data_IF_713611484882
#
_entry.id   IF_713611484882
#
_cell.length_a   1.000
_cell.length_b   1.000
_cell.length_c   1.000
_cell.angle_alpha   90.00
_cell.angle_beta   90.00
_cell.angle_gamma   90.00
#
_symmetry.space_group_name_H-M   'P 1'
#
loop_
_entity.id
_entity.type
_entity.pdbx_description
1 polymer ?
#
# COMPACT_ATOMS: atom_id res chain seq x y z
N UNK A 1 -19.87 4.01 -18.44
CA UNK A 1 -19.52 5.39 -18.03
C UNK A 1 -18.14 6.01 -17.63
N UNK A 2 -17.23 5.41 -17.59
CA UNK A 2 -15.61 6.15 -17.58
C UNK A 2 -15.37 6.36 -18.86
N UNK A 3 -15.73 5.70 -20.27
CA UNK A 3 -15.68 6.00 -21.46
C UNK A 3 -16.17 7.32 -22.03
N UNK A 4 -17.27 7.62 -21.82
CA UNK A 4 -17.91 9.09 -21.29
C UNK A 4 -17.25 10.02 -20.78
N UNK A 5 -16.64 9.94 -19.50
CA UNK A 5 -15.87 10.99 -19.35
C UNK A 5 -14.60 11.42 -19.99
N UNK A 6 -13.93 10.66 -20.44
CA UNK A 6 -12.74 10.70 -21.72
C UNK A 6 -13.30 11.89 -23.05
N UNK A 7 -14.59 11.42 -23.62
CA UNK A 7 -14.81 11.70 -24.36
C UNK A 7 -15.26 13.09 -24.41
N UNK A 8 -16.12 13.52 -22.57
CA UNK A 8 -16.49 14.97 -22.92
C UNK A 8 -15.28 15.75 -22.00
N UNK A 9 -14.54 15.17 -21.30
CA UNK A 9 -13.68 15.90 -20.42
C UNK A 9 -12.08 15.85 -21.15
N UNK A 10 -12.00 14.90 -21.95
CA UNK A 10 -10.15 14.52 -22.53
C UNK A 10 -8.98 14.72 -21.63
N UNK A 11 -9.13 14.80 -20.69
CA UNK A 11 -8.30 14.34 -19.39
C UNK A 11 -6.85 13.83 -19.84
N UNK A 12 -6.02 14.74 -19.48
CA UNK A 12 -3.97 14.48 -19.65
C UNK A 12 -3.96 13.24 -18.92
N UNK A 13 -4.43 13.46 -17.33
CA UNK A 13 -4.14 12.09 -17.07
C UNK A 13 -5.51 11.41 -15.97
N UNK A 14 -5.51 10.12 -15.44
CA UNK A 14 -6.36 10.21 -13.86
C UNK A 14 -5.98 9.83 -13.19
N UNK A 15 -6.36 10.28 -11.78
CA UNK A 15 -5.52 10.33 -10.56
C UNK A 15 -6.90 9.73 -10.05
N UNK A 16 -6.60 8.49 -9.50
CA UNK A 16 -7.63 7.23 -8.47
C UNK A 16 -7.57 7.72 -7.39
N UNK A 17 -8.16 8.32 -6.71
CA UNK A 17 -8.42 8.42 -5.16
C UNK A 17 -9.68 7.55 -4.60
N UNK A 18 -10.43 6.92 -5.19
CA UNK A 18 -11.75 6.15 -5.08
C UNK A 18 -10.71 4.99 -4.47
N UNK A 19 -11.70 4.17 -3.67
CA UNK A 19 -11.63 2.41 -2.84
C UNK A 19 -10.71 1.60 -3.83
N UNK A 20 -9.88 0.69 -3.34
CA UNK A 20 -8.88 0.00 -4.01
C UNK A 20 -9.81 -0.64 -4.82
N UNK A 21 -11.57 -1.37 -4.87
CA UNK A 21 -11.72 -2.02 -5.27
C UNK A 21 -12.29 -2.17 -6.77
N UNK A 22 -11.66 -0.08 -7.44
CA UNK A 22 -12.07 -0.05 -8.79
C UNK A 22 -11.03 0.18 -9.27
N UNK A 23 -9.31 -0.05 -9.07
CA UNK A 23 -8.36 0.43 -9.76
C UNK A 23 -7.94 -0.61 -10.97
N UNK A 24 -8.48 -1.78 -11.35
CA UNK A 24 -8.20 -2.28 -12.31
C UNK A 24 -9.03 -1.82 -13.22
N UNK A 25 -10.34 -1.40 -13.05
CA UNK A 25 -11.37 -1.54 -13.74
C UNK A 25 -11.06 -0.15 -14.10
N UNK A 26 -10.48 1.23 -13.61
CA UNK A 26 -9.96 2.30 -13.72
C UNK A 26 -8.82 2.54 -14.90
N UNK A 27 -7.90 1.43 -14.59
CA UNK A 27 -6.40 1.18 -15.46
C UNK A 27 -7.32 0.83 -16.60
N UNK A 28 -8.40 -0.42 -16.92
CA UNK A 28 -8.55 -0.40 -18.18
C UNK A 28 -9.33 0.40 -18.90
N UNK A 29 -10.07 1.47 -18.26
CA UNK A 29 -10.00 2.50 -18.86
C UNK A 29 -9.66 3.53 -19.61
N UNK A 30 -8.33 3.55 -18.52
CA UNK A 30 -6.97 4.28 -18.87
C UNK A 30 -6.18 3.48 -19.82
N UNK A 31 -5.99 2.20 -20.43
CA UNK A 31 -5.24 1.61 -21.07
C UNK A 31 -6.31 2.01 -22.81
N UNK A 32 -7.49 2.02 -22.31
CA UNK A 32 -8.38 1.98 -23.92
C UNK A 32 -7.89 2.87 -24.06
N UNK A 33 -8.15 4.35 -23.56
CA UNK A 33 -8.21 5.54 -23.86
C UNK A 33 -6.51 6.29 -24.28
N UNK A 34 -5.72 5.13 -23.79
CA UNK A 34 -3.97 5.73 -23.86
C UNK A 34 -4.16 7.34 -23.00
N UNK A 35 -4.59 6.87 -21.60
CA UNK A 35 -4.41 7.93 -20.67
C UNK A 35 -3.60 7.72 -19.54
N UNK A 36 -2.65 8.19 -19.01
CA UNK A 36 -1.64 8.03 -17.95
C UNK A 36 -2.41 8.22 -16.81
N UNK A 37 -2.22 6.78 -15.77
CA UNK A 37 -3.10 6.44 -14.77
C UNK A 37 -1.70 6.80 -13.41
N UNK A 38 -2.24 7.24 -12.30
CA UNK A 38 -2.10 7.62 -11.17
C UNK A 38 -3.20 7.12 -10.03
N UNK A 39 -2.79 6.31 -8.89
CA UNK A 39 -3.10 5.38 -7.56
C UNK A 39 -2.52 6.07 -6.60
N UNK A 40 -3.37 5.89 -5.78
CA UNK A 40 -2.80 5.51 -4.17
C UNK A 40 -3.08 4.82 -3.11
N UNK A 41 -3.31 3.73 -3.74
CA UNK A 41 -3.75 2.47 -3.24
C UNK A 41 -3.57 1.31 -4.07
N UNK A 42 -3.37 -0.13 -3.43
CA UNK A 42 -3.55 -1.31 -4.26
C UNK A 42 -4.68 -1.49 -4.21
N UNK A 43 -4.87 -2.34 -5.11
CA UNK A 43 -6.48 -2.84 -5.75
C UNK A 43 -6.56 -4.82 -4.41
N UNK A 44 -7.93 -3.97 -4.03
CA UNK A 44 -8.31 -5.08 -3.40
C UNK A 44 -9.76 -6.09 -4.09
N UNK A 45 -10.05 -7.30 -4.20
CA UNK A 45 -10.78 -7.63 -4.51
C UNK A 45 -12.22 -7.30 -3.56
N UNK A 46 -13.53 -6.75 -3.94
CA UNK A 46 -14.47 -6.44 -3.14
C UNK A 46 -15.35 -8.30 -2.78
N UNK A 47 -15.15 -9.12 -3.47
CA UNK A 47 -15.45 -10.35 -3.14
C UNK A 47 -14.56 -11.14 -3.14
N UNK A 48 -14.07 -11.26 -1.87
CA UNK A 48 -12.67 -12.25 -1.42
C UNK A 48 -13.03 -13.55 -0.80
N UNK A 49 -14.65 -14.22 -1.02
CA UNK A 49 -15.08 -15.32 -0.66
C UNK A 49 -15.68 -16.38 -2.59
N UNK A 50 -14.97 -15.56 -3.57
CA UNK A 50 -14.76 -15.61 -5.00
C UNK A 50 -13.63 -16.69 -5.23
N UNK A 51 -14.27 -17.94 -5.15
CA UNK A 51 -13.01 -19.04 -5.82
C UNK A 51 -11.92 -18.49 -6.63
N UNK A 52 -12.35 -18.26 -8.26
CA UNK A 52 -11.60 -17.96 -8.78
C UNK A 52 -10.02 -16.92 -8.36
N UNK A 53 -10.84 -15.63 -7.55
CA UNK A 53 -10.01 -14.90 -7.14
C UNK A 53 -9.03 -15.21 -6.14
N UNK A 54 -9.74 -16.17 -5.04
CA UNK A 54 -8.94 -16.76 -4.03
C UNK A 54 -7.74 -17.96 -4.67
N UNK A 55 -8.00 -18.63 -5.42
CA UNK A 55 -6.82 -19.16 -6.23
C UNK A 55 -5.58 -18.32 -7.06
N UNK A 56 -5.84 -17.64 -7.48
CA UNK A 56 -5.07 -16.23 -8.01
C UNK A 56 -4.43 -16.22 -6.94
N UNK A 57 -5.11 -15.21 -5.83
CA UNK A 57 -4.20 -14.67 -4.33
C UNK A 57 -3.38 -16.20 -3.73
N UNK A 58 -4.02 -17.23 -3.52
CA UNK A 58 -3.42 -18.40 -2.50
C UNK A 58 -2.13 -18.71 -3.80
N UNK A 59 -1.96 -18.95 -5.04
CA UNK A 59 -0.85 -18.87 -5.75
C UNK A 59 0.37 -17.99 -5.97
N UNK A 60 -0.37 -16.58 -5.92
CA UNK A 60 0.81 -15.26 -5.76
C UNK A 60 1.26 -15.28 -4.30
N UNK A 61 0.00 -15.87 -3.20
CA UNK A 61 1.16 -15.90 -2.06
C UNK A 61 1.95 -16.68 -1.59
N UNK A 62 1.72 -18.16 -2.33
CA UNK A 62 2.96 -19.17 -2.60
C UNK A 62 3.75 -18.86 -2.91
N UNK A 63 3.82 -17.83 -4.10
CA UNK A 63 5.11 -17.14 -4.73
C UNK A 63 5.84 -16.24 -3.56
N UNK A 64 5.51 -15.32 -3.34
CA UNK A 64 5.82 -14.37 -2.69
C UNK A 64 6.40 -14.57 -1.24
N UNK A 65 5.75 -15.77 -0.67
CA UNK A 65 6.36 -16.42 0.69
C UNK A 65 5.26 -15.82 2.25
N UNK A 66 4.78 -14.83 1.80
CA UNK A 66 3.62 -14.36 2.91
C UNK A 66 2.08 -14.46 2.42
N UNK A 67 1.17 -14.54 3.29
CA UNK A 67 -0.26 -14.22 3.43
C UNK A 67 -0.99 -13.04 3.50
N UNK A 68 -0.47 -11.84 2.93
CA UNK A 68 -1.12 -10.48 3.15
C UNK A 68 -1.83 -9.80 2.24
N UNK A 69 -3.24 -9.78 2.35
CA UNK A 69 -4.12 -9.19 1.17
C UNK A 69 -3.80 -8.19 0.30
N UNK A 70 -2.70 -7.25 0.61
CA UNK A 70 -2.45 -6.31 0.07
C UNK A 70 -0.90 -5.88 -0.85
N UNK A 71 -0.87 -6.12 -2.29
CA UNK A 71 -0.46 -6.27 -2.84
C UNK A 71 -0.44 -5.67 -4.39
N UNK A 72 0.37 -4.90 -4.76
CA UNK A 72 0.54 -4.15 -5.72
C UNK A 72 0.78 -5.14 -7.25
N UNK A 73 0.66 -6.53 -7.19
CA UNK A 73 1.04 -7.38 -8.19
C UNK A 73 -0.19 -7.46 -9.11
N UNK A 74 -0.96 -6.96 -8.91
CA UNK A 74 -2.48 -6.86 -9.75
C UNK A 74 -2.28 -5.92 -10.85
N UNK A 75 -1.64 -4.40 -10.33
CA UNK A 75 -1.42 -3.84 -11.07
C UNK A 75 -0.66 -3.07 -11.85
N UNK A 76 0.92 -4.20 -11.33
CA UNK A 76 1.86 -4.64 -12.19
C UNK A 76 1.74 -5.74 -13.20
N UNK A 77 0.62 -6.40 -13.27
CA UNK A 77 0.43 -7.41 -14.53
C UNK A 77 0.19 -6.74 -15.43
N UNK A 78 -0.30 -4.91 -15.34
CA UNK A 78 -0.60 -4.31 -16.38
C UNK A 78 0.91 -3.42 -17.32
N UNK A 79 1.93 -3.96 -16.56
CA UNK A 79 2.81 -3.23 -17.05
C UNK A 79 3.40 -3.07 -18.88
N UNK A 80 3.14 -4.10 -19.01
CA UNK A 80 3.89 -4.67 -20.85
C UNK A 80 2.35 -3.81 -21.47
N UNK A 81 1.23 -3.78 -20.51
CA UNK A 81 -0.24 -3.63 -21.58
C UNK A 81 0.42 -1.62 -21.98
N UNK A 82 0.55 -1.25 -20.36
CA UNK A 82 0.97 0.47 -20.30
C UNK A 82 2.06 0.41 -21.60
N UNK A 83 3.04 0.05 -21.64
CA UNK A 83 4.67 -0.32 -22.19
C UNK A 83 3.94 0.12 -23.80
N UNK A 84 3.33 -0.78 -24.21
CA UNK A 84 2.78 -1.14 -25.55
C UNK A 84 2.30 0.51 -26.04
N UNK A 85 1.46 0.50 -25.20
CA UNK A 85 0.03 2.04 -25.37
C UNK A 85 0.63 3.37 -25.44
N UNK A 86 2.37 3.27 -25.00
CA UNK A 86 2.67 4.79 -24.45
C UNK A 86 2.80 5.28 -23.76
N UNK A 87 1.99 4.85 -22.53
CA UNK A 87 1.23 5.79 -21.38
C UNK A 87 1.99 4.99 -19.84
N UNK A 88 2.41 5.87 -18.85
CA UNK A 88 2.54 5.88 -17.92
C UNK A 88 1.39 5.38 -16.79
N UNK A 89 1.98 4.22 -15.81
CA UNK A 89 1.04 3.74 -14.47
C UNK A 89 2.03 4.40 -13.78
N UNK A 90 1.29 5.21 -12.58
CA UNK A 90 2.26 5.84 -11.04
C UNK A 90 1.36 5.29 -10.37
N UNK A 91 1.95 3.93 -9.32
CA UNK A 91 1.34 3.42 -8.43
C UNK A 91 1.46 3.68 -7.29
N UNK A 92 0.84 3.40 -6.32
CA UNK A 92 1.31 3.88 -4.92
C UNK A 92 1.89 5.62 -4.15
N UNK A 93 1.19 6.52 -4.71
CA UNK A 93 1.39 7.75 -4.18
C UNK A 93 0.47 8.30 -3.60
N UNK A 94 0.17 7.66 -3.45
CA UNK A 94 -0.23 7.95 -1.06
C UNK A 94 0.39 8.56 -0.21
N UNK A 95 -0.13 8.83 0.87
CA UNK A 95 0.39 8.66 2.26
C UNK A 95 1.69 7.76 2.61
N UNK A 96 1.05 6.48 2.59
CA UNK A 96 1.15 5.37 3.09
C UNK A 96 0.56 4.48 1.91
N UNK A 97 0.80 4.00 1.08
CA UNK A 97 2.41 4.18 0.25
C UNK A 97 2.50 5.55 -0.39
N UNK A 98 3.76 5.90 -0.48
CA UNK A 98 3.84 7.30 -1.06
C UNK A 98 4.92 8.00 -0.64
N UNK A 99 4.25 8.69 0.23
CA UNK A 99 5.35 10.03 0.90
C UNK A 99 6.33 9.74 2.19
N UNK A 100 6.14 8.23 2.34
CA UNK A 100 6.75 7.38 3.45
C UNK A 100 7.60 6.76 2.39
N UNK A 101 8.01 6.64 1.25
CA UNK A 101 8.65 5.89 0.23
C UNK A 101 9.88 7.21 -0.28
N UNK A 102 9.05 8.38 -0.59
CA UNK A 102 9.79 9.69 -0.55
C UNK A 102 10.89 10.65 0.17
N UNK A 103 10.20 10.44 1.67
CA UNK A 103 11.26 10.59 2.65
C UNK A 103 12.13 9.48 3.24
N UNK A 104 11.89 8.00 3.05
CA UNK A 104 12.89 7.15 3.23
C UNK A 104 14.37 7.82 2.03
N UNK A 105 13.37 8.11 0.43
CA UNK A 105 14.66 8.16 -0.55
C UNK A 105 15.25 9.40 -0.18
N UNK A 106 14.53 10.34 0.34
CA UNK A 106 15.13 11.83 0.42
C UNK A 106 16.25 11.88 1.26
N UNK A 107 16.34 10.86 2.59
CA UNK A 107 16.72 10.18 3.69
C UNK A 107 18.54 10.06 3.26
N UNK A 108 18.19 8.71 2.54
CA UNK A 108 19.08 8.26 1.55
C UNK A 108 19.77 8.79 1.19
N UNK A 109 19.53 10.11 0.64
CA UNK A 109 20.04 10.96 -0.37
C UNK A 109 20.74 12.13 0.34
N UNK A 110 20.49 12.12 1.27
CA UNK A 110 20.89 13.21 2.42
C UNK A 110 21.23 13.17 3.38
N UNK A 111 21.66 12.32 4.54
CA UNK A 111 21.62 11.99 5.67
C UNK A 111 22.10 10.69 6.05
N UNK A 112 22.09 9.63 4.68
CA UNK A 112 22.50 8.41 5.27
C UNK A 112 23.32 7.60 4.29
N UNK A 113 24.56 7.21 4.49
CA UNK A 113 25.72 6.78 3.62
C UNK A 113 24.84 5.02 2.93
N UNK A 114 24.38 4.78 4.10
CA UNK A 114 23.53 3.54 4.10
C UNK A 114 22.27 3.32 5.28
N UNK A 115 21.32 2.71 4.49
CA UNK A 115 20.37 2.55 5.45
C UNK A 115 19.95 0.88 5.33
N UNK A 116 19.97 0.73 6.64
CA UNK A 116 19.98 -0.95 7.50
C UNK A 116 18.50 -0.91 7.84
N UNK A 117 17.90 -0.24 8.38
CA UNK A 117 16.49 -0.36 9.23
C UNK A 117 15.68 0.84 8.83
N UNK A 118 14.49 0.44 8.70
CA UNK A 118 13.67 1.09 8.11
C UNK A 118 12.33 0.92 9.18
N UNK A 119 11.58 1.49 10.04
CA UNK A 119 10.71 1.60 10.96
C UNK A 119 9.66 2.86 10.53
N UNK A 120 8.60 2.22 10.05
CA UNK A 120 7.44 3.26 9.56
C UNK A 120 6.38 3.15 10.72
N UNK A 121 6.04 4.37 11.04
CA UNK A 121 5.41 4.61 12.22
C UNK A 121 3.86 5.33 11.93
N UNK A 122 3.33 4.81 11.65
CA UNK A 122 2.11 5.74 11.60
C UNK A 122 0.70 5.83 12.57
N UNK A 123 0.85 7.56 12.94
CA UNK A 123 -0.02 7.82 13.81
C UNK A 123 -1.23 8.85 13.88
N UNK A 124 -2.15 8.34 13.83
CA UNK A 124 -3.83 9.02 14.04
C UNK A 124 -3.53 10.04 15.31
N UNK A 125 -3.18 11.30 14.56
CA UNK A 125 -3.03 12.47 16.12
C UNK A 125 -4.26 13.06 16.61
N UNK A 126 -5.58 12.77 15.50
CA UNK A 126 -7.02 13.49 16.12
C UNK A 126 -7.58 12.96 17.08
N UNK A 127 -8.62 13.77 17.45
CA UNK A 127 -9.68 13.28 18.58
C UNK A 127 -11.12 13.77 17.99
N UNK A 128 -11.87 12.24 17.87
CA UNK A 128 -13.06 12.68 17.77
C UNK A 128 -14.21 11.87 18.29
N UNK A 129 -13.31 12.32 19.94
CA UNK A 129 -14.84 12.34 20.74
C UNK A 129 -15.39 10.72 21.11
N UNK A 130 -14.32 9.94 20.51
CA UNK A 130 -15.29 8.25 20.68
C UNK A 130 -13.54 7.47 21.00
N UNK A 131 -13.81 6.37 21.71
CA UNK A 131 -13.09 5.85 22.08
C UNK A 131 -12.12 4.84 20.92
N UNK A 132 -13.07 4.69 20.03
CA UNK A 132 -12.74 3.99 18.78
C UNK A 132 -13.23 4.92 17.48
N UNK A 133 -12.28 5.61 16.74
CA UNK A 133 -12.65 5.93 15.58
C UNK A 133 -11.32 6.14 14.21
N UNK A 134 -11.80 6.11 13.39
CA UNK A 134 -10.83 6.42 11.83
C UNK A 134 -11.39 6.77 11.07
N UNK A 135 -10.23 7.96 10.32
CA UNK A 135 -10.88 8.81 9.51
C UNK A 135 -10.44 8.39 7.81
N UNK A 136 -10.19 6.62 8.23
CA UNK A 136 -10.04 5.75 7.15
C UNK A 136 -11.36 5.42 6.98
N UNK A 137 -11.74 3.80 5.63
CA UNK A 137 -12.70 3.71 5.66
C UNK A 137 -12.40 2.09 6.55
N UNK A 138 -13.59 2.09 7.21
CA UNK A 138 -13.67 1.43 8.74
C UNK A 138 -13.78 -0.02 8.32
N UNK A 139 -13.72 -0.50 7.34
CA UNK A 139 -13.91 -1.62 6.61
C UNK A 139 -12.39 -2.55 6.40
N UNK A 140 -11.91 -1.73 5.59
CA UNK A 140 -10.54 -1.61 5.20
C UNK A 140 -9.45 -1.66 6.29
N UNK A 141 -9.59 -0.69 7.31
CA UNK A 141 -8.91 -1.10 8.66
C UNK A 141 -9.28 -1.91 9.61
N UNK A 142 -10.66 -2.85 9.39
CA UNK A 142 -10.96 -3.52 9.89
C UNK A 142 -10.10 -4.99 9.39
N UNK A 143 -9.87 -4.80 8.03
CA UNK A 143 -9.81 -6.43 7.16
C UNK A 143 -7.74 -6.33 7.62
N UNK A 144 -7.35 -5.11 7.49
CA UNK A 144 -5.49 -4.72 7.79
C UNK A 144 -5.32 -5.33 9.61
N UNK A 145 -6.21 -4.81 9.88
CA UNK A 145 -5.71 -5.36 11.56
C UNK A 145 -6.39 -7.13 11.50
N UNK A 146 -7.53 -7.49 11.29
CA UNK A 146 -7.64 -8.79 10.99
C UNK A 146 -6.42 -9.87 10.06
N UNK A 147 -5.75 -9.54 9.49
CA UNK A 147 -5.25 -9.79 8.53
C UNK A 147 -3.28 -10.35 9.68
N UNK A 148 -2.73 -11.42 8.84
CA UNK A 148 -1.59 -11.58 9.65
C UNK A 148 -0.37 -10.48 8.97
N UNK A 149 0.45 -9.86 10.10
CA UNK A 149 1.02 -8.85 9.83
C UNK A 149 2.51 -9.71 9.41
N UNK A 150 3.42 -8.67 8.39
CA UNK A 150 4.48 -9.17 7.65
C UNK A 150 5.01 -7.91 7.60
N UNK A 151 6.30 -7.94 8.10
CA UNK A 151 7.33 -7.46 7.65
C UNK A 151 8.79 -7.77 6.80
N UNK A 152 9.89 -7.52 6.23
CA UNK A 152 11.10 -7.55 5.61
C UNK A 152 12.44 -7.61 6.78
N UNK A 153 13.02 -8.94 6.78
CA UNK A 153 13.97 -9.32 7.07
C UNK A 153 15.06 -9.99 6.71
N UNK A 154 16.30 -9.32 6.60
CA UNK A 154 17.63 -9.97 6.01
C UNK A 154 17.13 -11.04 5.07
N UNK A 155 16.23 -10.48 3.95
CA UNK A 155 16.33 -10.64 2.41
C UNK A 155 15.03 -11.86 2.25
N UNK A 156 14.50 -11.68 3.48
CA UNK A 156 12.88 -12.69 3.34
C UNK A 156 11.87 -11.84 4.02
N UNK A 157 10.81 -12.02 3.89
CA UNK A 157 9.49 -11.92 4.37
C UNK A 157 9.25 -12.88 5.48
N UNK A 158 8.98 -12.39 6.93
CA UNK A 158 8.32 -12.79 7.99
C UNK A 158 7.01 -12.54 8.21
N UNK A 159 6.15 -13.76 8.39
CA UNK A 159 4.93 -13.34 8.81
C UNK A 159 4.74 -13.66 10.41
N UNK A 160 3.76 -12.62 10.98
CA UNK A 160 3.13 -12.85 11.99
C UNK A 160 2.11 -13.04 12.14
N UNK A 161 1.34 -13.05 13.11
CA UNK A 161 0.16 -13.66 13.77
C UNK A 161 -0.47 -11.96 13.42
N UNK A 162 -1.61 -11.51 13.57
CA UNK A 162 -2.59 -10.47 13.48
C UNK A 162 -2.50 -9.79 14.58
N UNK A 163 -1.79 -8.13 14.84
CA UNK A 163 -2.18 -7.70 15.67
C UNK A 163 -1.08 -8.58 17.07
N UNK A 164 0.22 -9.47 16.83
CA UNK A 164 0.92 -9.83 17.70
C UNK A 164 2.29 -9.29 18.07
N UNK A 165 2.18 -7.88 17.74
CA UNK A 165 3.42 -7.77 18.04
C UNK A 165 3.09 -5.96 18.64
N UNK A 166 3.15 -5.69 19.44
CA UNK A 166 2.43 -3.98 20.07
C UNK A 166 4.09 -3.57 20.48
N UNK A 167 3.86 -2.43 20.12
CA UNK A 167 4.98 -1.07 20.71
C UNK A 167 4.14 0.24 21.21
N UNK A 168 5.28 0.67 22.33
CA UNK A 168 4.50 1.95 22.26
C UNK A 168 5.52 2.95 22.01
N UNK A 169 5.07 3.93 21.59
CA UNK A 169 5.82 5.08 21.04
C UNK A 169 5.67 6.87 21.58
N UNK A 170 6.09 7.19 22.11
CA UNK A 170 6.07 9.01 22.10
C UNK A 170 6.17 9.49 20.93
N UNK A 171 5.19 10.16 20.58
CA UNK A 171 5.37 10.90 19.24
C UNK A 171 5.25 12.29 19.80
N UNK A 172 6.20 13.36 19.15
CA UNK A 172 5.73 14.91 19.13
C UNK A 172 4.60 14.96 19.00
N UNK A 173 4.01 16.05 19.47
CA UNK A 173 3.02 16.58 19.48
C UNK A 173 1.66 16.34 19.39
N UNK A 174 2.06 14.92 20.41
CA UNK A 174 0.94 13.85 20.22
C UNK A 174 0.52 12.95 21.30
N UNK A 175 2.00 12.90 21.73
CA UNK A 175 1.92 11.90 23.19
C UNK A 175 2.05 10.52 22.99
N UNK A 176 2.13 10.09 24.36
CA UNK A 176 2.17 8.14 24.08
C UNK A 176 1.31 7.73 23.42
N UNK A 177 1.43 7.01 22.27
CA UNK A 177 0.63 5.77 21.60
C UNK A 177 0.91 4.22 21.56
N UNK A 178 -0.32 3.54 21.41
CA UNK A 178 0.02 2.05 21.74
C UNK A 178 0.28 1.73 19.56
N UNK A 179 1.01 1.27 19.00
CA UNK A 179 0.86 1.01 17.80
C UNK A 179 1.79 -0.67 17.93
N UNK A 180 1.04 -0.84 16.55
CA UNK A 180 0.82 -2.61 16.50
C UNK A 180 1.75 -2.79 14.90
N UNK A 181 2.28 -3.75 14.68
CA UNK A 181 3.27 -4.21 13.34
C UNK A 181 2.09 -4.74 12.70
N UNK A 182 1.69 -4.62 11.02
CA UNK A 182 0.60 -4.48 10.27
C UNK A 182 1.63 -5.16 9.18
N UNK A 183 1.45 -5.84 8.20
CA UNK A 183 1.79 -5.65 6.59
C UNK A 183 1.66 -4.17 5.72
N UNK A 184 2.33 -3.64 4.75
CA UNK A 184 1.81 -2.42 4.74
C UNK A 184 2.69 -2.72 3.03
N UNK A 185 2.15 -1.73 1.55
CA UNK A 185 2.25 -1.94 0.48
C UNK A 185 3.64 -1.87 0.30
N UNK A 186 4.22 -0.62 1.13
CA UNK A 186 5.44 -0.04 0.83
C UNK A 186 6.53 -0.46 0.81
N UNK A 187 6.65 -1.34 2.15
CA UNK A 187 7.50 -2.29 2.42
C UNK A 187 8.30 -2.99 0.90
N UNK A 188 7.16 -3.78 0.04
CA UNK A 188 7.67 -4.09 -1.18
C UNK A 188 8.55 -3.63 -1.71
N UNK A 189 8.04 -1.80 -1.89
CA UNK A 189 9.08 -1.12 -2.94
C UNK A 189 10.63 -0.72 -2.56
N UNK A 190 10.10 -0.17 -1.08
CA UNK A 190 11.61 -0.21 -0.03
C UNK A 190 12.24 -1.48 -0.13
N UNK A 191 12.31 -2.62 0.27
CA UNK A 191 13.06 -3.91 0.09
C UNK A 191 13.54 -3.85 -1.59
N UNK A 192 12.89 -3.56 -2.83
CA UNK A 192 13.40 -3.98 -3.61
C UNK A 192 14.43 -2.82 -3.99
N UNK A 193 14.21 -1.29 -3.42
CA UNK A 193 14.95 -0.50 -4.36
C UNK A 193 16.00 0.69 -3.11
N UNK A 194 16.11 0.15 -1.47
CA UNK A 194 16.58 0.53 -0.72
C UNK A 194 17.74 -0.62 -0.44
N UNK A 195 19.37 -0.28 -1.51
CA UNK A 195 20.43 -1.10 -1.16
C UNK A 195 20.33 -1.37 0.36
N UNK A 196 20.73 -2.28 0.64
CA UNK A 196 21.48 -2.88 2.09
C UNK A 196 20.54 -3.31 3.06
N UNK A 197 19.46 -2.45 3.10
CA UNK A 197 18.11 -2.65 3.93
C UNK A 197 18.28 -4.36 4.74
N UNK A 198 18.08 -4.40 5.81
CA UNK A 198 18.44 -5.35 6.47
C UNK A 198 17.25 -5.68 7.03
N UNK A 199 15.70 -4.71 7.80
CA UNK A 199 14.93 -4.62 7.70
C UNK A 199 13.95 -3.45 7.76
N UNK A 200 12.83 -4.11 7.15
CA UNK A 200 11.63 -2.80 7.08
C UNK A 200 10.32 -3.56 7.59
N UNK A 201 9.66 -2.16 8.38
CA UNK A 201 8.31 -2.54 9.30
C UNK A 201 7.49 -1.54 9.59
N UNK A 202 6.35 -1.93 9.31
CA UNK A 202 5.10 -0.75 9.35
C UNK A 202 4.71 -0.93 10.99
N UNK A 203 4.29 -0.04 11.29
CA UNK A 203 3.47 -0.05 12.80
C UNK A 203 2.30 0.99 12.57
N UNK A 204 1.13 0.95 12.98
CA UNK A 204 0.27 1.70 13.04
C UNK A 204 -0.75 1.74 14.43
N UNK A 205 -1.05 2.93 14.81
CA UNK A 205 -1.71 3.47 16.22
C UNK A 205 -3.20 3.07 15.73
N UNK A 206 -4.35 2.99 16.74
CA UNK A 206 -5.51 2.62 16.67
C UNK A 206 -6.21 3.91 17.76
N UNK A 207 -7.13 4.64 17.61
CA UNK A 207 -8.08 5.18 18.84
C UNK A 207 -6.69 6.77 18.62
#
# INVERSE_FOLDING_TARGET
RQMCIRDSYKPDAVLNVALPYQDLTIMDACLACKVPYVDTANYECEDTDNPEWRKVYEERCKRLGFTAYFDYSWQWAYREKYKEAGITGLLGTGFDPGVTSVFTAYAQKHYFDEIHTIDILDCNGGDHGYPFATNFNPEINLREVSAPGSYWEDGHWVEIPAMSIKREYDFDCVGQKDMYLLHHEEIESLAKNVPGVKRIRFFMTFG
#
